data_IF_474915643547
#
_entry.id   IF_474915643547
#
_cell.length_a   1.000
_cell.length_b   1.000
_cell.length_c   1.000
_cell.angle_alpha   90.00
_cell.angle_beta   90.00
_cell.angle_gamma   90.00
#
_symmetry.space_group_name_H-M   'P 1'
#
loop_
_entity.id
_entity.type
_entity.pdbx_description
1 polymer ?
#
# COMPACT_ATOMS: atom_id res chain seq x y z
N UNK A 1 -6.80 -3.67 -30.92
CA UNK A 1 -6.28 -3.25 -29.70
C UNK A 1 -6.56 -4.12 -28.43
N UNK A 2 -6.21 -4.64 -27.80
CA UNK A 2 -6.19 -5.26 -26.50
C UNK A 2 -5.39 -5.50 -25.57
N UNK A 3 -4.54 -4.60 -25.47
CA UNK A 3 -3.61 -5.08 -24.41
C UNK A 3 -3.43 -3.96 -22.97
N UNK A 4 -3.41 -2.86 -22.95
CA UNK A 4 -3.85 -2.05 -21.76
C UNK A 4 -4.80 -2.58 -20.60
N UNK A 5 -5.87 -2.57 -21.06
CA UNK A 5 -7.10 -2.49 -20.44
C UNK A 5 -7.39 -4.31 -19.78
N UNK A 6 -6.61 -5.28 -20.43
CA UNK A 6 -6.56 -6.30 -20.12
C UNK A 6 -5.47 -6.92 -19.34
N UNK A 7 -4.62 -6.62 -19.22
CA UNK A 7 -3.40 -6.60 -18.82
C UNK A 7 -3.37 -5.63 -17.52
N UNK A 8 -4.22 -4.23 -17.20
CA UNK A 8 -4.91 -4.08 -15.76
C UNK A 8 -5.53 -4.72 -15.54
N UNK A 9 -6.86 -5.12 -15.66
CA UNK A 9 -7.64 -6.41 -15.25
C UNK A 9 -6.61 -7.38 -14.61
N UNK A 10 -6.07 -8.23 -15.28
CA UNK A 10 -5.21 -9.36 -15.06
C UNK A 10 -4.10 -8.84 -13.46
N UNK A 11 -3.43 -7.84 -13.90
CA UNK A 11 -2.89 -7.25 -12.80
C UNK A 11 -3.58 -6.98 -11.36
N UNK A 12 -4.37 -6.55 -11.67
CA UNK A 12 -5.60 -6.22 -10.41
C UNK A 12 -6.17 -7.83 -10.01
N UNK A 13 -6.29 -9.03 -10.68
CA UNK A 13 -6.41 -10.00 -10.19
C UNK A 13 -5.55 -10.95 -9.70
N UNK A 14 -4.34 -10.62 -10.10
CA UNK A 14 -3.63 -11.34 -10.03
C UNK A 14 -2.05 -10.67 -8.89
N UNK A 15 -2.79 -9.29 -8.05
CA UNK A 15 -2.13 -8.82 -7.74
C UNK A 15 -2.38 -8.17 -6.36
N UNK A 16 -2.80 -7.80 -5.58
CA UNK A 16 -4.03 -6.93 -4.89
C UNK A 16 -3.26 -5.26 -4.82
N UNK A 17 -3.62 -4.74 -5.85
CA UNK A 17 -2.76 -3.06 -5.90
C UNK A 17 -2.76 -2.56 -4.25
N UNK A 18 -1.82 -1.60 -4.30
CA UNK A 18 -1.47 -0.69 -3.08
C UNK A 18 -1.93 0.28 -3.18
N UNK A 19 -2.64 1.25 -2.61
CA UNK A 19 -2.80 2.78 -2.92
C UNK A 19 -2.51 3.48 -1.70
N UNK A 20 -1.51 4.17 -2.30
CA UNK A 20 -1.38 5.05 -0.74
C UNK A 20 -2.36 6.18 -0.67
N UNK A 21 -3.10 6.64 0.41
CA UNK A 21 -4.10 8.02 0.49
C UNK A 21 -3.81 8.54 2.19
N UNK A 22 -4.02 10.30 1.76
CA UNK A 22 -3.82 10.70 3.29
C UNK A 22 -5.11 10.44 3.98
N UNK A 23 -5.02 9.89 4.87
CA UNK A 23 -6.47 10.21 6.08
C UNK A 23 -5.65 11.25 6.77
N UNK A 24 -6.34 12.43 7.10
CA UNK A 24 -6.26 13.64 7.41
C UNK A 24 -4.45 14.40 7.58
N UNK A 25 -3.78 14.25 8.55
CA UNK A 25 -2.40 14.49 8.22
C UNK A 25 -1.63 13.21 8.24
N UNK A 26 -2.05 12.16 8.15
CA UNK A 26 -1.05 11.04 8.19
C UNK A 26 -1.40 10.08 6.67
N UNK A 27 -0.10 9.34 6.39
CA UNK A 27 -0.51 8.55 5.25
C UNK A 27 -0.84 7.41 5.64
N UNK A 28 -1.68 6.50 4.89
CA UNK A 28 -1.73 5.13 5.09
C UNK A 28 -2.04 4.47 3.74
N UNK A 29 -1.19 3.01 3.71
CA UNK A 29 -1.31 2.37 2.41
C UNK A 29 -3.18 1.51 2.79
N UNK A 30 -3.39 1.62 1.59
CA UNK A 30 -4.91 1.03 1.65
C UNK A 30 -4.55 -0.44 0.38
N UNK A 31 -5.89 -1.48 0.99
CA UNK A 31 -5.82 -2.27 -0.24
C UNK A 31 -6.75 -1.44 -1.29
N UNK A 32 -6.42 -1.62 -2.92
CA UNK A 32 -7.10 -1.27 -3.96
C UNK A 32 -8.41 -1.38 -4.22
N UNK A 33 -8.76 -2.78 -3.79
CA UNK A 33 -10.18 -3.63 -3.97
C UNK A 33 -11.15 -3.34 -3.01
N UNK A 34 -10.93 -3.16 -1.67
CA UNK A 34 -11.43 -3.06 -0.38
C UNK A 34 -11.42 -1.46 -0.16
N UNK A 35 -10.71 -0.81 -0.37
CA UNK A 35 -10.75 0.38 -0.20
C UNK A 35 -9.67 0.67 1.65
N UNK A 36 -9.83 -0.45 2.20
CA UNK A 36 -9.40 -0.27 3.53
C UNK A 36 -8.03 0.13 3.58
N UNK A 37 -7.54 0.27 4.80
CA UNK A 37 -6.26 0.37 5.38
C UNK A 37 -5.57 -1.12 5.41
N UNK A 38 -4.23 -1.24 5.10
CA UNK A 38 -3.59 -2.62 4.96
C UNK A 38 -3.40 -2.99 6.94
N UNK A 39 -3.71 -3.20 7.73
CA UNK A 39 -3.53 -3.61 8.87
C UNK A 39 -2.29 -4.55 9.64
N UNK A 40 -1.93 -3.59 10.30
CA UNK A 40 -1.04 -3.80 11.41
C UNK A 40 0.05 -3.42 10.86
N UNK A 41 -0.10 -1.80 10.34
CA UNK A 41 1.08 -0.52 9.70
C UNK A 41 1.27 -0.03 11.31
N UNK A 42 2.03 0.32 11.63
CA UNK A 42 2.76 0.70 12.68
C UNK A 42 3.35 2.38 12.30
N UNK A 43 3.80 2.58 11.04
CA UNK A 43 4.14 3.91 10.85
C UNK A 43 3.99 3.79 9.10
N UNK A 44 4.07 5.03 8.42
CA UNK A 44 3.80 5.18 7.26
C UNK A 44 4.30 6.61 6.57
N UNK A 45 5.65 6.91 5.78
CA UNK A 45 6.16 7.54 5.86
C UNK A 45 6.24 8.20 3.93
N UNK A 46 5.88 9.09 3.62
CA UNK A 46 6.07 9.32 1.76
C UNK A 46 7.05 10.28 2.18
N UNK A 47 8.42 9.96 1.17
CA UNK A 47 9.56 11.31 1.12
C UNK A 47 9.51 11.71 -0.06
N UNK A 48 9.41 12.79 -0.09
CA UNK A 48 9.20 13.69 -1.84
C UNK A 48 10.35 15.13 -2.22
N UNK A 49 11.75 14.20 -2.38
CA UNK A 49 12.65 15.32 -2.84
C UNK A 49 12.30 15.60 -4.30
N UNK A 50 12.76 16.99 -4.31
CA UNK A 50 12.79 17.92 -5.52
C UNK A 50 13.89 16.86 -6.40
N UNK A 51 12.86 16.44 -8.03
CA UNK A 51 14.03 15.53 -8.87
C UNK A 51 14.54 13.97 -8.54
N UNK A 52 13.92 13.57 -7.16
CA UNK A 52 14.04 11.91 -6.92
C UNK A 52 12.45 11.44 -7.07
N UNK A 53 13.19 9.99 -7.01
CA UNK A 53 12.12 8.96 -7.04
C UNK A 53 11.12 9.20 -5.70
N UNK A 54 9.60 9.58 -5.98
CA UNK A 54 9.47 9.84 -4.68
C UNK A 54 9.02 8.03 -3.84
N UNK A 55 9.58 8.34 -2.46
CA UNK A 55 9.60 6.85 -1.54
C UNK A 55 8.40 6.41 -1.07
N UNK A 56 7.94 5.19 -0.65
CA UNK A 56 6.69 5.25 0.12
C UNK A 56 7.87 4.24 1.36
N UNK A 57 7.65 4.62 2.78
CA UNK A 57 8.33 3.66 4.06
C UNK A 57 6.94 3.53 4.74
N UNK A 58 7.09 1.76 4.78
CA UNK A 58 5.89 1.33 5.54
C UNK A 58 6.46 0.64 6.56
N UNK A 59 6.34 0.18 8.04
CA UNK A 59 6.98 -0.32 9.16
C UNK A 59 5.66 -1.25 9.53
N UNK A 60 5.75 -2.23 9.88
CA UNK A 60 4.77 -3.55 10.50
C UNK A 60 5.30 -4.25 11.20
N UNK A 61 4.65 -4.43 12.09
CA UNK A 61 4.47 -5.52 13.21
C UNK A 61 4.67 -6.80 12.70
N UNK A 62 5.60 -7.55 12.79
CA UNK A 62 5.68 -9.04 12.13
C UNK A 62 6.49 -10.17 13.09
N UNK A 63 6.20 -11.01 13.07
CA UNK A 63 6.46 -12.20 13.80
C UNK A 63 7.65 -12.94 12.81
N UNK A 64 8.14 -12.59 11.88
CA UNK A 64 8.99 -12.87 11.27
C UNK A 64 8.73 -13.57 9.73
N UNK A 65 7.68 -14.05 9.72
CA UNK A 65 6.91 -14.13 8.36
C UNK A 65 5.39 -13.80 8.33
N UNK A 66 4.49 -13.29 9.22
CA UNK A 66 3.10 -12.68 9.23
C UNK A 66 3.20 -11.18 9.89
N UNK A 67 2.43 -10.43 9.46
CA UNK A 67 2.49 -8.95 9.62
C UNK A 67 1.07 -8.93 11.22
N UNK A 68 1.73 -9.02 12.16
CA UNK A 68 0.91 -8.77 13.31
C UNK A 68 -0.02 -7.49 13.51
N UNK A 69 -1.37 -7.65 13.75
CA UNK A 69 -2.53 -6.55 14.63
C UNK A 69 -1.73 -6.07 15.64
N UNK A 70 -1.29 -4.84 15.92
CA UNK A 70 -1.20 -4.49 17.52
C UNK A 70 -2.26 -4.64 18.18
N UNK A 71 -2.42 -5.74 19.73
CA UNK A 71 -3.59 -6.24 20.21
C UNK A 71 -4.16 -7.44 20.11
N UNK A 72 -3.40 -8.35 19.85
CA UNK A 72 -3.75 -9.91 19.52
C UNK A 72 -2.38 -10.36 20.57
#
# INVERSE_FOLDING_TARGET
MRTAEQSRIKYLLSSRPLVVKRDGMHVCLHDAFSGEVLAGQTKVQLIQEAGQVTRLVVEFNCDGTHVRLDGE
#
